data_IF_764674193239
#
_entry.id   IF_764674193239
#
_cell.length_a   1.000
_cell.length_b   1.000
_cell.length_c   1.000
_cell.angle_alpha   90.00
_cell.angle_beta   90.00
_cell.angle_gamma   90.00
#
_symmetry.space_group_name_H-M   'P 1'
#
loop_
_entity.id
_entity.type
_entity.pdbx_description
1 polymer ?
#
# COMPACT_ATOMS: atom_id res chain seq x y z
N UNK A 1 11.52 5.44 14.70
CA UNK A 1 11.05 4.64 14.17
C UNK A 1 10.59 4.85 12.78
N UNK A 2 11.25 4.38 11.23
CA UNK A 2 10.68 4.78 10.19
C UNK A 2 9.63 3.46 10.00
N UNK A 3 8.83 3.84 9.32
CA UNK A 3 7.66 3.23 9.00
C UNK A 3 7.90 2.80 7.22
N UNK A 4 7.93 1.78 6.79
CA UNK A 4 8.69 1.06 5.54
C UNK A 4 7.30 1.06 4.70
N UNK A 5 7.55 2.07 3.52
CA UNK A 5 6.15 2.05 2.45
C UNK A 5 6.62 1.40 1.11
N UNK A 6 5.71 0.50 0.30
CA UNK A 6 6.26 -0.16 -0.60
C UNK A 6 5.34 0.25 -1.49
N UNK A 7 5.09 0.23 -2.49
CA UNK A 7 4.22 1.18 -3.91
C UNK A 7 4.19 0.18 -5.34
N UNK A 8 2.73 0.03 -5.76
CA UNK A 8 2.45 -0.90 -6.62
C UNK A 8 1.65 -0.27 -7.52
N UNK A 9 2.10 0.09 -8.67
CA UNK A 9 1.25 1.18 -9.59
C UNK A 9 1.43 0.63 -10.74
N UNK A 10 0.53 0.51 -11.96
CA UNK A 10 1.42 0.03 -13.04
C UNK A 10 1.38 1.29 -14.06
N UNK A 11 0.91 2.51 -13.54
CA UNK A 11 1.03 3.66 -14.47
C UNK A 11 2.25 4.47 -14.11
N UNK A 12 3.36 4.13 -15.14
CA UNK A 12 4.54 5.25 -14.51
C UNK A 12 5.10 6.21 -13.87
N UNK A 13 3.86 7.29 -14.61
CA UNK A 13 3.18 8.37 -14.30
C UNK A 13 2.57 8.66 -12.85
N UNK A 14 1.91 8.07 -13.04
CA UNK A 14 1.31 7.84 -11.38
C UNK A 14 2.20 7.39 -9.87
N UNK A 15 2.50 6.01 -10.54
CA UNK A 15 3.91 5.47 -9.58
C UNK A 15 4.73 7.03 -9.42
N UNK A 16 5.38 7.42 -10.30
CA UNK A 16 6.63 8.22 -10.21
C UNK A 16 5.79 9.67 -9.32
N UNK A 17 4.46 10.38 -9.75
CA UNK A 17 3.87 11.39 -9.16
C UNK A 17 3.87 10.82 -7.80
N UNK A 18 3.61 10.02 -7.19
CA UNK A 18 2.98 9.46 -5.98
C UNK A 18 4.43 9.40 -4.94
N UNK A 19 5.39 8.73 -5.59
CA UNK A 19 6.85 8.92 -5.40
C UNK A 19 7.01 10.10 -5.02
N UNK A 20 7.14 10.92 -5.84
CA UNK A 20 7.51 12.14 -5.77
C UNK A 20 7.08 13.49 -4.85
N UNK A 21 5.87 13.39 -4.80
CA UNK A 21 5.20 14.60 -4.27
C UNK A 21 4.88 14.27 -2.72
N UNK A 22 5.87 13.70 -2.26
CA UNK A 22 6.05 13.51 -0.64
C UNK A 22 7.25 13.52 -0.42
N UNK A 23 7.72 13.87 0.77
CA UNK A 23 9.42 13.84 1.31
C UNK A 23 8.78 12.67 2.42
N UNK A 24 9.07 11.60 1.91
CA UNK A 24 9.00 10.36 2.79
C UNK A 24 9.37 10.71 4.22
N UNK A 25 10.99 10.49 3.96
CA UNK A 25 11.74 10.48 5.59
C UNK A 25 11.57 11.92 6.15
N UNK A 26 10.98 13.13 5.67
CA UNK A 26 10.65 14.24 6.30
C UNK A 26 9.56 13.63 7.59
N UNK A 27 8.35 13.28 6.60
CA UNK A 27 7.26 12.89 7.15
C UNK A 27 7.44 11.41 8.21
N UNK A 28 8.45 10.54 7.99
CA UNK A 28 8.57 9.59 8.98
C UNK A 28 8.44 8.20 8.08
N UNK A 29 8.45 8.05 6.93
CA UNK A 29 8.58 7.20 6.20
C UNK A 29 9.60 6.74 5.58
N UNK A 30 10.20 5.33 5.24
CA UNK A 30 10.93 5.11 4.44
C UNK A 30 10.71 4.36 3.33
N UNK A 31 10.44 4.84 1.96
CA UNK A 31 9.73 4.25 0.84
C UNK A 31 11.50 3.52 0.50
N UNK A 32 10.86 2.07 0.46
CA UNK A 32 11.37 0.51 0.30
C UNK A 32 11.42 0.48 -0.63
N UNK A 33 10.70 0.73 -1.54
CA UNK A 33 10.78 0.35 -3.01
C UNK A 33 9.15 0.51 -3.84
N UNK A 34 9.70 -0.41 -4.94
CA UNK A 34 7.76 0.33 -5.97
C UNK A 34 8.25 -1.12 -7.32
N UNK A 35 7.36 -0.84 -7.83
CA UNK A 35 6.72 -1.75 -9.28
C UNK A 35 6.01 -2.08 -9.74
N UNK A 36 5.55 -2.23 -10.68
CA UNK A 36 4.87 -1.82 -11.96
C UNK A 36 3.40 -2.98 -12.11
N UNK A 37 3.93 -4.31 -11.17
CA UNK A 37 2.97 -4.97 -11.21
C UNK A 37 2.78 -5.69 -10.23
N UNK A 38 1.91 -6.94 -9.95
CA UNK A 38 2.25 -7.59 -8.53
C UNK A 38 3.34 -8.69 -8.45
N UNK A 39 3.54 -9.20 -9.99
CA UNK A 39 4.44 -10.57 -10.12
C UNK A 39 5.91 -9.98 -10.01
N UNK A 40 5.95 -8.93 -10.17
CA UNK A 40 7.41 -8.20 -10.07
C UNK A 40 7.26 -7.35 -8.52
N UNK A 41 6.39 -6.95 -7.95
CA UNK A 41 6.50 -6.74 -7.03
C UNK A 41 6.66 -7.76 -5.46
N UNK A 42 5.77 -9.09 -5.59
CA UNK A 42 5.91 -10.06 -4.93
C UNK A 42 7.05 -10.24 -4.31
N UNK A 43 8.17 -11.05 -4.72
CA UNK A 43 9.58 -10.86 -4.19
C UNK A 43 10.31 -9.52 -3.44
N UNK A 44 10.07 -8.69 -4.22
CA UNK A 44 10.82 -7.36 -3.21
C UNK A 44 9.78 -6.82 -2.19
N UNK A 45 8.53 -7.54 -2.08
CA UNK A 45 7.93 -7.07 -1.03
C UNK A 45 8.11 -8.07 0.23
N UNK A 46 8.12 -9.35 -0.02
CA UNK A 46 8.54 -10.66 0.76
C UNK A 46 10.33 -9.92 1.17
N UNK A 47 11.22 -9.42 0.37
CA UNK A 47 12.65 -9.11 0.82
C UNK A 47 12.40 -8.39 2.06
N UNK A 48 11.45 -7.02 1.31
CA UNK A 48 11.63 -5.54 2.36
C UNK A 48 11.10 -5.40 3.26
N UNK A 49 9.90 -6.43 3.27
CA UNK A 49 8.97 -7.04 4.63
C UNK A 49 8.34 -5.54 5.04
N UNK A 50 7.62 -4.54 4.23
CA UNK A 50 6.78 -2.73 4.30
C UNK A 50 6.10 -3.09 5.26
N UNK A 51 5.96 -1.85 6.46
CA UNK A 51 4.78 -2.18 7.11
C UNK A 51 3.60 -1.53 6.18
N UNK A 52 3.66 -0.79 5.03
CA UNK A 52 3.13 -0.30 4.85
C UNK A 52 2.92 -0.95 3.20
N UNK A 53 1.71 -1.62 2.41
CA UNK A 53 1.82 -1.73 1.09
C UNK A 53 0.23 -0.78 -0.01
N UNK A 54 1.00 0.18 -0.57
CA UNK A 54 0.09 0.61 -1.00
C UNK A 54 -0.12 0.33 -3.01
N UNK A 55 -1.05 -0.31 -3.03
CA UNK A 55 -1.37 -1.06 -4.13
C UNK A 55 -2.32 -1.18 -5.24
N UNK A 56 -2.46 -0.48 -6.59
CA UNK A 56 -3.60 -0.37 -7.69
C UNK A 56 -4.21 -1.82 -7.78
N UNK A 57 -5.55 -1.65 -7.82
CA UNK A 57 -5.97 -3.25 -8.11
C UNK A 57 -5.33 -3.63 -9.50
N UNK A 58 -6.05 -2.56 -10.50
CA UNK A 58 -5.89 -3.41 -12.30
C UNK A 58 -4.68 -3.10 -12.65
N UNK A 59 -3.66 -4.10 -12.92
CA UNK A 59 -2.40 -4.53 -13.19
C UNK A 59 -2.13 -5.41 -13.52
N UNK A 60 -1.63 -5.81 -14.53
CA UNK A 60 -1.24 -6.98 -15.70
C UNK A 60 -0.51 -8.27 -14.74
N UNK A 61 -1.13 -9.33 -15.07
CA UNK A 61 -0.22 -10.25 -14.88
C UNK A 61 -0.97 -11.13 -13.21
N UNK A 62 -0.60 -10.26 -12.40
CA UNK A 62 -1.06 -9.88 -10.94
C UNK A 62 -1.77 -9.01 -10.32
N UNK A 63 -3.19 -9.17 -10.38
CA UNK A 63 -3.66 -7.80 -9.63
C UNK A 63 -3.68 -7.64 -8.28
N UNK A 64 -4.29 -6.21 -8.13
CA UNK A 64 -4.15 -5.74 -6.68
C UNK A 64 -4.33 -6.32 -5.67
N UNK A 65 -5.55 -7.03 -5.62
CA UNK A 65 -6.46 -7.94 -4.50
C UNK A 65 -5.72 -9.20 -4.71
N UNK A 66 -5.18 -9.84 -5.94
CA UNK A 66 -4.66 -11.31 -5.59
C UNK A 66 -3.21 -10.99 -4.96
N UNK A 67 -2.19 -9.81 -5.06
CA UNK A 67 -1.07 -9.44 -4.39
C UNK A 67 -1.37 -9.65 -3.01
N UNK A 68 -2.16 -8.55 -2.27
CA UNK A 68 -3.33 -8.45 -1.40
C UNK A 68 -3.13 -10.02 -0.64
N UNK A 69 -3.89 -10.64 -1.12
CA UNK A 69 -3.84 -12.20 -0.61
C UNK A 69 -2.73 -12.62 -0.64
N UNK A 70 -1.83 -12.63 -1.25
CA UNK A 70 -0.40 -13.22 -1.01
C UNK A 70 0.34 -12.77 0.28
N UNK A 71 0.47 -11.40 0.07
CA UNK A 71 0.77 -10.42 1.01
C UNK A 71 0.40 -10.81 2.70
N UNK A 72 -0.73 -10.70 1.93
CA UNK A 72 -1.41 -11.08 4.01
C UNK A 72 -1.10 -12.38 4.45
N UNK A 73 -1.36 -13.69 3.54
CA UNK A 73 -0.84 -14.62 3.90
C UNK A 73 0.43 -14.90 4.67
N UNK A 74 1.82 -14.52 3.41
CA UNK A 74 2.81 -13.99 4.22
C UNK A 74 3.27 -13.06 5.37
N UNK A 75 3.29 -12.02 5.07
CA UNK A 75 3.39 -10.89 5.98
C UNK A 75 1.85 -10.14 6.75
N UNK A 76 0.94 -11.25 7.40
CA UNK A 76 0.06 -10.30 8.16
C UNK A 76 0.46 -9.00 9.23
N UNK A 77 1.21 -8.63 9.25
CA UNK A 77 1.52 -7.08 9.82
C UNK A 77 1.70 -6.01 8.97
N UNK A 78 1.73 -6.46 7.76
CA UNK A 78 1.73 -5.49 6.86
C UNK A 78 0.23 -4.87 6.50
N UNK A 79 0.01 -3.40 6.48
CA UNK A 79 -0.99 -2.74 6.16
C UNK A 79 -1.37 -2.57 4.92
N UNK A 80 -2.28 -2.55 4.06
CA UNK A 80 -2.65 -2.64 2.89
C UNK A 80 -3.36 -1.55 2.86
N UNK A 81 -2.84 -0.71 1.56
CA UNK A 81 -4.07 0.65 1.21
C UNK A 81 -4.13 0.23 -0.62
N UNK A 82 -4.97 0.10 -0.81
CA UNK A 82 -5.40 0.16 -1.91
C UNK A 82 -5.87 1.39 -2.54
N UNK A 83 -5.68 1.18 -4.03
CA UNK A 83 -5.95 2.80 -4.62
C UNK A 83 -6.27 2.61 -5.74
N UNK A 84 -7.93 2.58 -5.97
CA UNK A 84 -8.85 2.29 -7.31
C UNK A 84 -9.49 3.22 -8.31
N UNK A 85 -9.44 3.35 -9.48
CA UNK A 85 -10.58 3.69 -9.89
C UNK A 85 -11.99 3.58 -9.77
N UNK A 86 -12.79 4.04 -10.93
CA UNK A 86 -14.45 4.30 -10.80
C UNK A 86 -14.66 2.55 -10.62
N UNK A 87 -16.01 2.78 -10.39
CA UNK A 87 -16.63 1.44 -10.70
C UNK A 87 -16.46 -0.02 -10.47
N UNK A 88 -15.24 0.29 -9.78
CA UNK A 88 -15.10 -1.14 -8.40
C UNK A 88 -15.48 -1.68 -7.71
N UNK A 89 -16.92 -1.41 -7.98
CA UNK A 89 -17.21 -2.05 -6.05
C UNK A 89 -16.93 -3.51 -5.87
N UNK A 90 -17.42 -4.18 -7.14
CA UNK A 90 -16.80 -5.37 -6.53
C UNK A 90 -15.26 -6.32 -6.39
N UNK A 91 -14.39 -4.93 -6.02
CA UNK A 91 -12.90 -5.28 -6.60
C UNK A 91 -13.35 -4.63 -4.47
N UNK A 92 -14.02 -3.75 -4.30
CA UNK A 92 -14.03 -3.21 -3.26
C UNK A 92 -14.60 -3.94 -2.03
N UNK A 93 -15.52 -4.93 -2.21
CA UNK A 93 -15.99 -6.14 -1.67
C UNK A 93 -14.97 -7.05 -0.95
N UNK A 94 -14.22 -7.59 -2.27
CA UNK A 94 -12.74 -8.60 -1.99
C UNK A 94 -12.33 -7.95 -1.23
N UNK A 95 -12.00 -6.70 -1.22
CA UNK A 95 -10.64 -5.77 -0.06
C UNK A 95 -11.73 -5.75 1.20
N UNK A 96 -12.25 -5.61 1.21
CA UNK A 96 -13.25 -5.10 2.69
C UNK A 96 -12.67 -6.90 3.36
N UNK A 97 -13.12 -8.18 3.06
CA UNK A 97 -13.22 -9.84 2.89
C UNK A 97 -11.61 -10.13 3.46
N UNK A 98 -10.65 -9.21 2.81
CA UNK A 98 -8.81 -9.25 2.77
C UNK A 98 -8.91 -8.09 4.19
N UNK A 99 -9.43 -7.68 4.34
CA UNK A 99 -8.89 -6.59 5.76
C UNK A 99 -7.91 -5.93 5.51
N UNK A 100 -8.49 -4.60 4.25
CA UNK A 100 -7.49 -4.33 3.90
C UNK A 100 -7.17 -2.81 5.10
N UNK A 101 -6.52 -2.05 5.27
CA UNK A 101 -6.54 -0.97 6.13
C UNK A 101 -7.37 0.31 5.33
N UNK A 102 -7.15 0.77 4.33
CA UNK A 102 -7.79 1.27 3.36
C UNK A 102 -8.01 1.06 2.00
N UNK A 103 -9.42 1.59 1.39
CA UNK A 103 -9.27 1.55 0.30
C UNK A 103 -10.05 2.96 -0.44
N UNK A 104 -8.48 3.46 -1.64
CA UNK A 104 -8.89 4.55 -1.49
C UNK A 104 -9.41 4.60 -3.25
N UNK A 105 -10.55 5.94 -3.55
CA UNK A 105 -10.35 5.97 -4.95
C UNK A 105 -9.39 7.34 -5.70
N UNK A 106 -8.99 6.99 -6.81
CA UNK A 106 -8.50 7.72 -7.72
C UNK A 106 -8.93 8.62 -8.25
N UNK A 107 -8.07 10.33 -8.74
CA UNK A 107 -7.12 10.19 -8.51
C UNK A 107 -6.61 10.58 -6.87
N UNK A 108 -6.18 10.78 -6.14
CA UNK A 108 -5.78 10.70 -4.32
C UNK A 108 -5.12 11.83 -4.54
N UNK A 109 -4.77 12.91 -3.98
CA UNK A 109 -4.03 14.15 -3.46
C UNK A 109 -2.71 13.68 -2.49
N UNK A 110 -1.79 14.27 -2.63
CA UNK A 110 -0.39 13.70 -1.74
C UNK A 110 -0.91 13.86 -0.13
N UNK A 111 -2.33 15.34 -0.19
CA UNK A 111 -1.96 15.67 1.31
C UNK A 111 -3.36 14.54 1.79
N UNK A 112 -4.00 14.36 0.97
CA UNK A 112 -5.17 12.97 1.68
C UNK A 112 -4.17 11.49 1.94
N UNK A 113 -3.31 11.70 0.95
CA UNK A 113 -2.71 10.56 0.92
C UNK A 113 -1.22 10.11 2.35
N UNK A 114 -1.03 11.48 2.56
CA UNK A 114 -0.54 12.16 3.80
C UNK A 114 -1.50 11.45 5.15
N UNK A 115 -2.88 12.22 5.09
CA UNK A 115 -3.70 11.91 6.25
C UNK A 115 -3.94 10.67 6.19
N UNK A 116 -4.24 10.05 5.41
CA UNK A 116 -4.37 8.55 5.07
C UNK A 116 -3.55 8.06 6.08
N UNK A 117 -1.91 7.70 5.72
CA UNK A 117 -0.90 7.35 5.84
C UNK A 117 -0.50 7.71 7.39
N UNK A 118 -0.52 8.72 8.17
CA UNK A 118 -0.98 8.93 9.66
C UNK A 118 -1.83 8.19 10.09
N UNK A 119 -3.11 8.10 9.59
CA UNK A 119 -4.06 7.35 10.54
C UNK A 119 -3.27 6.02 10.98
N UNK A 120 -2.85 5.23 9.47
CA UNK A 120 -2.55 3.97 9.17
C UNK A 120 -0.77 3.80 10.25
N UNK A 121 -0.15 4.73 10.47
CA UNK A 121 1.04 4.80 11.26
C UNK A 121 0.75 4.75 12.45
N UNK A 122 -0.65 5.77 12.83
CA UNK A 122 -1.07 5.13 14.50
C UNK A 122 -1.55 4.02 14.70
N UNK A 123 -2.17 3.33 13.51
CA UNK A 123 -2.46 1.82 14.28
C UNK A 123 -1.24 1.26 14.47
N UNK A 124 -0.21 1.13 13.53
CA UNK A 124 0.63 0.35 13.65
C UNK A 124 1.48 0.76 14.88
N UNK A 125 1.87 1.92 15.02
CA UNK A 125 2.68 2.28 16.71
C UNK A 125 2.07 1.97 17.54
N UNK A 126 0.56 1.68 17.62
CA UNK A 126 -0.36 1.44 19.01
C UNK A 126 -0.03 0.16 18.97
N UNK A 127 -0.32 -0.81 17.77
CA UNK A 127 -0.08 -2.12 17.73
C UNK A 127 1.28 -2.87 18.52
N UNK A 128 2.61 -2.05 18.04
CA UNK A 128 3.72 -2.15 18.51
C UNK A 128 4.42 -1.79 20.08
N UNK A 129 3.11 -0.69 20.24
CA UNK A 129 3.16 -0.61 21.85
C UNK A 129 2.75 -1.75 22.94
N UNK A 130 1.55 -1.90 22.56
CA UNK A 130 0.48 -3.07 22.86
C UNK A 130 1.86 -4.65 23.30
N UNK A 131 2.53 -4.94 22.66
CA UNK A 131 3.39 -6.32 21.80
C UNK A 131 4.65 -5.92 23.52
N UNK A 132 4.50 -5.20 23.20
CA UNK A 132 5.86 -4.49 24.35
C UNK A 132 5.36 -4.68 26.19
#
# INVERSE_FOLDING_TARGET
MMIKIFLVEDEIAIRKGIKNSIDWEKEGYEFVGEAGDGELAYPMILKTKPDILITDIKMPFMDGLQLSKLVRKELPATKILILSGYDEFEYAKEAIKLQVAEYLLKPISSAKLLDVLAQVKEVIRQGRKIKN
#
